data_IF_500630596868
#
_entry.id   IF_500630596868
#
_cell.length_a   1.000
_cell.length_b   1.000
_cell.length_c   1.000
_cell.angle_alpha   90.00
_cell.angle_beta   90.00
_cell.angle_gamma   90.00
#
_symmetry.space_group_name_H-M   'P 1'
#
loop_
_entity.id
_entity.type
_entity.pdbx_description
1 polymer ?
#
# COMPACT_ATOMS: atom_id res chain seq x y z
N UNK A 1 -47.96 30.40 11.12
CA UNK A 1 -49.07 29.16 11.64
C UNK A 1 -48.97 28.04 12.60
N UNK A 2 -49.15 27.80 13.26
CA UNK A 2 -49.46 26.84 14.22
C UNK A 2 -48.39 26.00 14.61
N UNK A 3 -47.37 25.94 15.91
CA UNK A 3 -47.72 25.27 17.01
C UNK A 3 -48.72 24.01 17.60
N UNK A 4 -47.54 23.14 17.70
CA UNK A 4 -48.84 22.54 19.15
C UNK A 4 -47.58 22.16 19.80
N UNK A 5 -46.96 21.64 21.23
CA UNK A 5 -46.55 21.29 22.32
C UNK A 5 -47.24 20.47 22.65
N UNK A 6 -46.55 19.31 23.32
CA UNK A 6 -47.37 18.69 24.69
C UNK A 6 -46.51 18.36 25.76
N UNK A 7 -46.89 18.54 26.82
CA UNK A 7 -45.93 18.29 27.71
C UNK A 7 -46.60 17.01 28.47
N UNK A 8 -45.97 16.46 29.19
CA UNK A 8 -46.53 16.00 30.46
C UNK A 8 -46.00 14.81 31.25
N UNK A 9 -45.01 15.04 32.28
CA UNK A 9 -45.57 14.77 33.84
C UNK A 9 -45.59 13.92 34.42
N UNK A 10 -44.30 13.78 35.36
CA UNK A 10 -44.25 13.01 36.72
C UNK A 10 -45.10 12.19 37.82
N UNK A 11 -44.38 10.96 38.24
CA UNK A 11 -45.35 10.30 39.06
C UNK A 11 -44.01 9.79 40.10
N UNK A 12 -44.14 10.64 41.11
CA UNK A 12 -43.01 9.91 42.47
C UNK A 12 -44.04 8.83 43.64
N UNK A 13 -43.86 8.19 44.21
CA UNK A 13 -44.27 7.77 45.55
C UNK A 13 -43.34 7.36 45.72
N UNK A 14 -43.46 7.92 47.07
CA UNK A 14 -42.97 7.38 48.93
C UNK A 14 -44.16 6.73 49.40
N UNK A 15 -43.15 6.22 50.29
CA UNK A 15 -44.41 5.64 51.71
C UNK A 15 -43.86 3.96 52.54
N UNK A 16 -43.08 3.95 53.30
CA UNK A 16 -42.94 4.42 54.58
C UNK A 16 -42.93 3.24 55.51
N UNK A 17 -41.99 3.86 56.39
CA UNK A 17 -41.45 2.87 57.83
C UNK A 17 -42.74 2.21 58.78
N UNK A 18 -42.00 1.10 59.12
CA UNK A 18 -42.58 0.73 60.67
C UNK A 18 -42.08 -0.64 60.74
N UNK A 19 -41.02 -0.62 61.73
CA UNK A 19 -41.01 -0.06 63.23
C UNK A 19 -41.30 -1.60 64.39
N UNK A 20 -40.89 -1.43 65.01
CA UNK A 20 -40.90 -2.46 66.41
C UNK A 20 -41.32 -3.96 66.32
N UNK A 21 -40.33 -4.85 67.56
CA UNK A 21 -40.69 -5.85 68.05
C UNK A 21 -39.87 -6.70 68.90
N UNK A 22 -39.88 -6.00 69.99
CA UNK A 22 -38.74 -6.66 71.12
C UNK A 22 -39.10 -7.83 71.60
N UNK A 23 -38.37 -9.11 71.53
CA UNK A 23 -38.91 -9.77 72.85
C UNK A 23 -37.33 -11.08 73.57
N UNK A 24 -36.65 -10.81 74.46
CA UNK A 24 -35.70 -11.62 74.82
C UNK A 24 -36.79 -12.97 75.99
N UNK A 25 -36.69 -13.80 75.91
CA UNK A 25 -35.78 -14.35 77.17
C UNK A 25 -35.41 -15.97 76.61
N UNK A 26 -34.34 -16.10 78.29
CA UNK A 26 -33.91 -16.98 79.00
C UNK A 26 -32.87 -18.16 78.39
N UNK A 27 -32.15 -17.92 79.23
CA UNK A 27 -30.86 -18.46 79.41
C UNK A 27 -31.29 -20.11 79.80
N UNK A 28 -30.75 -20.77 79.64
CA UNK A 28 -30.32 -22.36 79.90
C UNK A 28 -29.01 -22.43 80.25
N UNK A 29 -27.95 -22.74 81.27
CA UNK A 29 -26.68 -23.56 81.72
C UNK A 29 -27.07 -24.92 81.19
N UNK A 30 -26.26 -25.13 80.33
CA UNK A 30 -25.65 -26.61 80.11
C UNK A 30 -23.90 -26.79 80.63
N UNK A 31 -23.74 -27.48 80.92
CA UNK A 31 -22.35 -27.33 81.56
C UNK A 31 -21.46 -28.49 80.84
N UNK A 32 -20.23 -27.67 80.91
CA UNK A 32 -19.11 -27.82 79.63
C UNK A 32 -18.38 -29.14 80.00
N UNK A 33 -18.40 -29.89 79.12
CA UNK A 33 -17.06 -31.19 78.75
C UNK A 33 -15.95 -30.39 78.67
N UNK A 34 -14.44 -30.87 79.02
CA UNK A 34 -13.37 -30.03 78.23
C UNK A 34 -13.22 -30.64 77.03
N UNK A 35 -13.44 -29.85 75.19
CA UNK A 35 -12.88 -29.89 74.42
C UNK A 35 -11.80 -30.34 74.15
N UNK A 36 -10.70 -31.46 73.53
CA UNK A 36 -9.69 -31.72 72.78
C UNK A 36 -9.28 -30.32 72.09
N UNK A 37 -8.11 -29.85 71.48
CA UNK A 37 -8.12 -28.66 70.95
C UNK A 37 -8.09 -29.21 70.01
N UNK A 38 -8.66 -28.60 69.16
CA UNK A 38 -8.41 -29.10 67.46
C UNK A 38 -7.33 -28.68 66.92
N UNK A 39 -6.71 -28.69 66.01
CA UNK A 39 -5.48 -28.68 65.23
C UNK A 39 -5.73 -27.28 64.64
N UNK A 40 -4.75 -26.30 64.64
CA UNK A 40 -4.91 -25.44 64.32
C UNK A 40 -4.62 -25.28 62.63
N UNK A 41 -6.02 -24.58 61.39
CA UNK A 41 -5.44 -25.09 60.42
C UNK A 41 -4.72 -23.93 59.91
N UNK A 42 -3.67 -24.19 59.03
CA UNK A 42 -2.78 -23.50 58.45
C UNK A 42 -3.30 -22.09 57.28
N UNK A 43 -2.79 -21.24 57.58
CA UNK A 43 -3.45 -20.20 56.89
C UNK A 43 -3.71 -20.55 55.40
N UNK A 44 -4.94 -20.95 54.81
CA UNK A 44 -4.76 -20.85 53.04
C UNK A 44 -4.22 -19.94 52.81
N UNK A 45 -2.89 -19.90 51.83
CA UNK A 45 -2.58 -18.88 50.88
C UNK A 45 -3.63 -18.58 50.08
N UNK A 46 -4.15 -17.12 49.79
CA UNK A 46 -4.95 -16.65 48.70
C UNK A 46 -4.31 -17.37 47.74
N UNK A 47 -5.15 -17.97 46.73
CA UNK A 47 -4.59 -18.62 44.61
C UNK A 47 -3.57 -17.37 44.85
N UNK A 48 -2.90 -17.32 44.10
CA UNK A 48 -1.84 -17.22 43.14
C UNK A 48 -2.87 -16.11 42.38
N UNK A 49 -2.80 -14.73 41.89
CA UNK A 49 -3.62 -14.71 40.90
C UNK A 49 -2.86 -14.94 39.52
N UNK A 50 -3.79 -15.43 38.67
CA UNK A 50 -3.18 -16.23 37.26
C UNK A 50 -2.27 -14.85 36.36
N UNK A 51 -0.88 -15.11 36.76
CA UNK A 51 0.28 -13.84 35.78
C UNK A 51 -0.56 -13.56 34.43
N UNK A 52 -1.22 -12.60 34.37
CA UNK A 52 -1.44 -11.88 33.29
C UNK A 52 -0.52 -11.95 32.49
N UNK A 53 -0.15 -12.87 31.79
CA UNK A 53 1.13 -12.86 30.76
C UNK A 53 0.77 -11.03 29.91
N UNK A 54 1.94 -10.35 29.82
CA UNK A 54 2.04 -9.05 29.23
C UNK A 54 1.15 -9.32 27.57
N UNK A 55 0.75 -8.27 27.31
CA UNK A 55 0.55 -9.26 25.60
C UNK A 55 1.85 -9.16 24.91
N UNK A 56 2.01 -10.32 23.97
CA UNK A 56 3.15 -9.67 23.29
C UNK A 56 2.87 -8.51 22.40
N UNK A 57 4.09 -7.27 22.77
CA UNK A 57 4.05 -6.46 22.28
C UNK A 57 4.96 -6.49 20.54
N UNK A 58 4.22 -6.84 19.52
CA UNK A 58 5.57 -6.59 18.30
C UNK A 58 5.79 -4.97 17.95
N UNK A 59 6.64 -4.77 17.66
CA UNK A 59 7.62 -3.76 17.03
C UNK A 59 7.47 -3.67 15.52
N UNK A 60 7.35 -2.83 14.97
CA UNK A 60 7.47 -2.28 13.76
C UNK A 60 7.89 -0.95 13.45
N UNK A 61 9.55 -1.10 12.74
CA UNK A 61 10.49 -0.27 12.77
C UNK A 61 9.45 1.04 11.39
N UNK A 62 9.36 1.46 11.07
CA UNK A 62 9.12 2.41 9.85
C UNK A 62 9.89 3.67 9.72
N UNK A 63 10.68 3.50 8.58
CA UNK A 63 11.55 4.04 8.12
C UNK A 63 11.14 5.36 7.20
N UNK A 64 10.84 6.55 7.04
CA UNK A 64 10.34 7.42 6.60
C UNK A 64 11.48 8.84 6.32
N UNK A 65 11.32 9.52 5.17
CA UNK A 65 11.84 10.88 4.74
C UNK A 65 10.60 11.85 5.84
N UNK A 66 10.94 11.61 6.87
CA UNK A 66 9.92 12.76 8.28
C UNK A 66 10.32 14.65 7.89
N UNK A 67 11.27 14.55 7.43
CA UNK A 67 12.19 15.84 7.41
C UNK A 67 12.83 16.55 5.79
N UNK A 68 13.07 17.58 5.64
CA UNK A 68 13.35 17.90 5.02
C UNK A 68 13.01 17.88 3.41
N UNK A 69 13.53 17.89 2.03
CA UNK A 69 12.77 18.16 1.50
C UNK A 69 11.18 16.95 0.46
N UNK A 70 11.45 16.12 1.09
CA UNK A 70 10.17 14.85 1.30
C UNK A 70 9.30 14.81 2.27
N UNK A 71 9.41 15.45 3.55
CA UNK A 71 8.78 15.24 4.37
C UNK A 71 7.32 15.51 4.41
N UNK A 72 6.93 15.80 3.29
CA UNK A 72 5.25 16.02 2.89
C UNK A 72 4.88 14.39 2.71
N UNK A 73 5.60 14.19 1.35
CA UNK A 73 5.43 12.46 1.40
C UNK A 73 5.69 11.43 2.57
N UNK A 74 6.87 11.88 3.63
CA UNK A 74 7.23 11.15 4.72
C UNK A 74 5.65 10.99 5.54
N UNK A 75 4.90 12.13 5.58
CA UNK A 75 4.09 12.56 6.22
C UNK A 75 2.96 12.02 6.06
N UNK A 76 2.51 11.70 4.88
CA UNK A 76 2.03 11.54 4.17
C UNK A 76 1.57 9.82 4.26
N UNK A 77 2.93 9.18 4.25
CA UNK A 77 3.10 7.37 4.87
C UNK A 77 3.22 7.27 5.72
N UNK A 78 3.13 8.12 7.03
CA UNK A 78 2.99 7.82 8.26
C UNK A 78 1.68 7.70 8.71
N UNK A 79 0.76 8.93 8.26
CA UNK A 79 -0.35 8.69 8.69
C UNK A 79 -0.99 8.11 7.62
N UNK A 80 -0.91 7.47 6.47
CA UNK A 80 -1.34 6.23 6.24
C UNK A 80 -1.15 5.00 6.99
N UNK A 81 0.21 4.33 7.56
CA UNK A 81 0.35 3.99 8.66
C UNK A 81 -0.77 3.61 10.17
N UNK A 82 -0.88 4.88 10.21
CA UNK A 82 -1.25 5.19 11.89
C UNK A 82 -2.90 4.89 11.34
N UNK A 83 -3.26 4.97 10.15
CA UNK A 83 -5.10 4.79 9.46
C UNK A 83 -4.99 3.67 9.50
N UNK A 84 -3.94 2.69 8.81
CA UNK A 84 -3.80 1.38 8.62
C UNK A 84 -4.15 0.42 10.38
N UNK A 85 -2.94 0.98 10.97
CA UNK A 85 -2.75 0.38 12.94
C UNK A 85 -4.34 0.75 13.52
N UNK A 86 -5.38 2.30 13.23
CA UNK A 86 -6.45 2.24 13.52
C UNK A 86 -7.30 1.49 13.14
N UNK A 87 -8.01 0.83 11.81
CA UNK A 87 -8.74 0.53 11.10
C UNK A 87 -8.75 -1.38 11.41
N UNK A 88 -7.37 -1.63 11.01
CA UNK A 88 -7.21 -3.05 11.46
C UNK A 88 -6.68 -3.79 12.31
N UNK A 89 -5.82 -3.13 13.04
CA UNK A 89 -5.28 -3.23 14.46
C UNK A 89 -5.87 -2.51 15.46
N UNK A 90 -7.17 -2.08 15.75
CA UNK A 90 -7.45 -1.82 16.85
C UNK A 90 -7.10 -2.56 18.42
N UNK A 91 -7.12 -3.83 18.27
CA UNK A 91 -7.02 -5.08 19.31
C UNK A 91 -5.47 -5.64 18.95
N UNK A 92 -4.75 -5.15 18.24
CA UNK A 92 -3.32 -5.95 17.48
C UNK A 92 -2.44 -5.56 18.33
N UNK A 93 -0.91 -6.77 18.81
CA UNK A 93 -0.34 -5.84 20.05
C UNK A 93 1.21 -4.92 19.18
N UNK A 94 0.45 -4.96 17.71
CA UNK A 94 1.64 -3.97 17.02
C UNK A 94 1.59 -2.65 17.16
N UNK A 95 3.03 -2.25 17.60
CA UNK A 95 3.45 -0.87 17.71
C UNK A 95 4.28 0.03 17.02
N UNK A 96 3.82 0.72 16.50
CA UNK A 96 4.78 1.44 15.23
C UNK A 96 5.98 2.60 15.33
N UNK A 97 7.72 1.99 15.47
CA UNK A 97 8.51 2.74 15.23
C UNK A 97 8.89 3.21 14.31
N UNK A 98 7.93 4.85 14.38
CA UNK A 98 8.59 5.82 13.40
C UNK A 98 9.98 6.17 13.20
N UNK A 99 10.64 6.10 12.19
CA UNK A 99 12.66 6.75 12.31
C UNK A 99 12.25 7.65 11.14
N UNK A 100 13.24 8.80 11.42
CA UNK A 100 13.77 10.00 10.08
C UNK A 100 14.61 9.29 9.36
N UNK A 101 14.45 8.73 8.17
CA UNK A 101 15.77 8.13 7.26
C UNK A 101 16.66 9.88 6.54
N UNK A 102 16.26 11.19 7.12
CA UNK A 102 16.75 12.25 6.65
C UNK A 102 18.11 12.32 8.10
N UNK A 103 17.54 11.92 8.91
CA UNK A 103 18.21 12.73 10.49
C UNK A 103 19.07 11.31 10.59
N UNK A 104 21.07 11.94 10.23
CA UNK A 104 21.57 10.52 10.25
C UNK A 104 21.63 9.49 9.60
N UNK A 105 20.55 9.69 8.53
CA UNK A 105 20.30 8.58 7.12
C UNK A 105 19.81 7.14 7.56
N UNK A 106 19.51 6.97 6.15
CA UNK A 106 18.56 5.17 6.68
C UNK A 106 19.03 4.49 7.38
N UNK A 107 20.71 3.79 7.58
CA UNK A 107 21.25 2.95 8.25
C UNK A 107 21.05 3.55 9.79
N UNK A 108 21.27 4.75 10.32
CA UNK A 108 21.23 4.97 11.61
C UNK A 108 19.22 4.91 11.68
N UNK A 109 18.60 5.54 10.98
CA UNK A 109 17.15 5.09 11.44
C UNK A 109 16.91 3.63 11.73
N UNK A 110 17.21 2.88 10.92
CA UNK A 110 17.12 1.31 10.81
C UNK A 110 17.89 0.50 12.23
N UNK A 111 18.92 1.51 12.25
CA UNK A 111 19.74 0.25 13.94
C UNK A 111 18.83 1.44 14.83
N UNK A 112 18.42 2.25 15.14
CA UNK A 112 17.69 2.99 16.27
C UNK A 112 16.18 2.05 16.49
N UNK A 113 15.47 2.04 15.07
CA UNK A 113 14.21 0.68 15.71
C UNK A 113 14.70 -0.66 15.53
N UNK A 114 15.63 -0.65 15.40
CA UNK A 114 16.11 -2.52 15.90
C UNK A 114 16.64 -2.57 17.21
N UNK A 115 17.27 -1.46 17.11
CA UNK A 115 18.05 -1.55 19.27
C UNK A 115 16.81 -0.90 19.81
N UNK A 116 15.39 -0.58 19.16
CA UNK A 116 14.12 -0.54 19.58
C UNK A 116 13.36 -1.90 19.97
N UNK A 117 13.90 -2.87 19.67
CA UNK A 117 13.30 -4.24 18.97
C UNK A 117 12.59 -4.21 18.15
N UNK A 118 12.41 -3.56 16.94
CA UNK A 118 11.32 -3.73 16.14
C UNK A 118 11.67 -5.32 15.48
N UNK A 119 10.98 -6.10 14.93
CA UNK A 119 10.97 -7.59 14.87
C UNK A 119 11.09 -7.05 13.17
N UNK A 120 10.51 -6.34 12.43
CA UNK A 120 10.54 -5.64 10.82
C UNK A 120 10.29 -4.71 10.45
N UNK A 121 11.31 -3.98 9.54
CA UNK A 121 11.45 -2.61 9.06
C UNK A 121 10.54 -2.44 7.51
N UNK A 122 9.58 -1.04 7.64
CA UNK A 122 8.44 -0.70 6.71
C UNK A 122 9.91 0.16 6.40
N UNK A 123 9.12 0.02 4.95
CA UNK A 123 9.91 1.43 3.81
C UNK A 123 11.95 1.00 4.29
N UNK A 124 12.68 1.85 3.65
CA UNK A 124 12.81 3.05 3.19
C UNK A 124 11.73 3.20 1.72
N UNK A 125 11.44 4.74 1.07
CA UNK A 125 10.64 5.03 -0.26
C UNK A 125 12.38 4.91 -0.89
N UNK A 126 13.58 5.24 -1.24
CA UNK A 126 14.16 5.20 -2.00
C UNK A 126 15.00 4.55 -2.01
N UNK A 127 15.76 3.67 -3.18
CA UNK A 127 16.48 2.78 -3.42
C UNK A 127 17.73 2.80 -2.98
N UNK A 128 18.45 4.14 -3.13
CA UNK A 128 19.78 3.89 -2.31
C UNK A 128 19.84 4.02 -0.60
N UNK A 129 18.64 4.18 -0.03
CA UNK A 129 18.67 4.16 1.16
C UNK A 129 18.14 2.20 1.73
N UNK A 130 17.46 1.85 0.54
CA UNK A 130 17.56 -0.02 0.74
C UNK A 130 18.83 -0.21 0.98
N UNK A 131 19.65 -0.01 -0.31
CA UNK A 131 21.30 -0.36 -0.32
C UNK A 131 22.05 -0.21 0.96
N UNK A 132 21.84 1.21 1.50
CA UNK A 132 22.51 1.24 2.74
C UNK A 132 22.01 0.28 4.05
N UNK A 133 20.76 -0.19 4.08
CA UNK A 133 20.23 -0.73 4.87
C UNK A 133 20.17 -2.16 4.87
N UNK A 134 20.32 -2.96 3.34
CA UNK A 134 20.43 -3.97 3.35
C UNK A 134 21.37 -5.26 4.48
N UNK A 135 22.92 -4.48 4.46
CA UNK A 135 23.76 -5.35 5.17
C UNK A 135 23.52 -5.43 7.00
N UNK A 136 22.83 -4.23 7.02
CA UNK A 136 21.99 -4.66 8.62
C UNK A 136 21.19 -5.55 8.69
N UNK A 137 19.83 -5.35 8.03
CA UNK A 137 19.09 -6.42 7.82
C UNK A 137 19.66 -7.85 7.84
N UNK A 138 20.54 -7.97 6.72
CA UNK A 138 21.23 -9.26 6.51
C UNK A 138 21.95 -9.65 8.25
N UNK A 139 22.15 -8.93 8.78
CA UNK A 139 23.43 -9.24 9.87
C UNK A 139 22.17 -9.27 11.15
N UNK A 140 21.15 -8.69 11.41
CA UNK A 140 20.21 -8.71 12.31
C UNK A 140 19.61 -9.70 11.99
N UNK A 141 18.98 -10.58 10.62
CA UNK A 141 18.59 -11.36 10.29
C UNK A 141 16.33 -11.11 10.82
N UNK A 142 16.40 -9.51 10.24
CA UNK A 142 15.45 -8.85 10.44
C UNK A 142 14.87 -8.89 8.83
N UNK A 143 13.50 -8.96 8.10
CA UNK A 143 13.18 -8.67 7.09
C UNK A 143 12.58 -7.27 6.82
N UNK A 144 13.09 -6.66 5.97
CA UNK A 144 12.51 -5.46 5.33
C UNK A 144 11.59 -5.06 4.25
N UNK A 145 10.93 -4.52 4.41
CA UNK A 145 9.44 -4.41 3.49
C UNK A 145 9.36 -2.83 2.78
N UNK A 146 10.27 -2.67 1.75
CA UNK A 146 10.95 -1.57 0.91
C UNK A 146 9.73 -1.11 0.11
N UNK A 147 9.39 0.51 0.30
CA UNK A 147 8.65 0.97 -0.83
C UNK A 147 9.02 1.53 -2.43
N UNK A 148 10.54 1.19 -2.14
CA UNK A 148 10.64 1.33 -3.66
C UNK A 148 10.22 0.38 -4.95
N UNK A 149 10.40 0.46 -6.15
CA UNK A 149 9.95 0.40 -7.40
C UNK A 149 11.45 -0.64 -7.75
N UNK A 150 12.41 -0.03 -7.45
CA UNK A 150 13.86 -0.65 -7.85
C UNK A 150 13.95 -1.93 -7.63
N UNK A 151 13.72 -3.01 -8.53
CA UNK A 151 14.03 -4.29 -8.74
C UNK A 151 15.65 -4.94 -7.75
N UNK A 152 16.51 -4.18 -8.14
CA UNK A 152 17.47 -4.80 -8.07
C UNK A 152 18.19 -4.74 -6.66
N UNK A 153 17.22 -4.15 -5.55
CA UNK A 153 17.79 -4.18 -4.11
C UNK A 153 16.88 -5.06 -3.63
N UNK A 154 15.74 -6.09 -3.90
CA UNK A 154 15.10 -7.08 -3.37
C UNK A 154 15.93 -7.95 -3.45
N UNK A 155 15.62 -9.13 -2.20
CA UNK A 155 16.62 -10.82 -2.32
C UNK A 155 17.15 -10.22 -0.90
N UNK A 156 17.29 -11.39 -0.20
CA UNK A 156 18.19 -11.43 0.71
C UNK A 156 17.38 -10.94 2.84
N UNK A 157 16.20 -11.34 2.40
CA UNK A 157 15.27 -10.45 3.82
C UNK A 157 15.22 -8.87 3.31
N UNK A 158 15.09 -8.64 2.63
CA UNK A 158 14.60 -7.41 1.11
C UNK A 158 13.40 -7.67 0.92
N UNK A 159 12.28 -7.29 0.97
CA UNK A 159 10.87 -7.24 0.26
C UNK A 159 10.38 -5.98 -0.63
N UNK A 160 10.31 -6.00 -1.96
CA UNK A 160 10.00 -4.82 -2.39
C UNK A 160 8.64 -4.50 -2.66
N UNK A 161 7.37 -3.84 -2.59
CA UNK A 161 6.40 -3.34 -2.51
C UNK A 161 5.58 -2.52 -3.30
N UNK A 162 7.16 -1.57 -3.78
CA UNK A 162 6.26 -0.66 -4.58
C UNK A 162 5.62 -1.13 -6.23
N UNK A 163 5.36 -0.52 -6.84
CA UNK A 163 4.46 -0.51 -8.13
C UNK A 163 5.09 -0.45 -9.07
N UNK A 164 5.87 -2.20 -9.49
CA UNK A 164 6.78 -2.29 -10.43
C UNK A 164 6.49 -2.01 -11.64
N UNK A 165 7.25 -1.03 -12.58
CA UNK A 165 6.68 -1.00 -13.93
C UNK A 165 6.35 -2.11 -14.82
N UNK A 166 7.81 -2.99 -14.79
CA UNK A 166 7.78 -3.66 -15.79
C UNK A 166 6.37 -4.97 -15.51
N UNK A 167 5.85 -5.13 -14.41
CA UNK A 167 4.34 -5.64 -14.47
C UNK A 167 3.06 -5.20 -14.96
N UNK A 168 3.57 -3.48 -15.33
CA UNK A 168 2.44 -2.60 -15.80
C UNK A 168 2.51 -3.10 -17.20
N UNK A 169 3.80 -2.94 -17.77
CA UNK A 169 4.04 -3.26 -19.20
C UNK A 169 3.47 -4.74 -19.82
N UNK A 170 3.92 -5.74 -18.87
CA UNK A 170 3.39 -6.78 -19.32
C UNK A 170 1.57 -7.27 -19.21
N UNK A 171 1.38 -6.44 -17.97
CA UNK A 171 -0.09 -6.85 -17.87
C UNK A 171 -0.95 -6.09 -18.95
N UNK A 172 -0.34 -4.39 -19.31
CA UNK A 172 -0.92 -4.27 -20.88
C UNK A 172 -0.75 -4.56 -21.62
N UNK A 173 0.42 -5.23 -22.37
CA UNK A 173 0.35 -6.11 -23.89
C UNK A 173 -0.01 -7.38 -23.23
N UNK A 174 -0.44 -8.20 -22.59
CA UNK A 174 -1.08 -9.24 -22.82
C UNK A 174 -2.14 -8.99 -23.05
N UNK A 175 -3.13 -7.73 -22.32
CA UNK A 175 -4.02 -7.60 -22.79
C UNK A 175 -4.58 -6.98 -24.13
N UNK A 176 -3.64 -6.50 -24.20
CA UNK A 176 -3.28 -5.93 -26.31
C UNK A 176 -3.56 -7.03 -27.14
N UNK A 177 -2.47 -8.11 -26.89
CA UNK A 177 -2.93 -8.93 -27.59
C UNK A 177 -4.03 -9.89 -27.44
N UNK A 178 -4.71 -10.26 -26.11
CA UNK A 178 -6.13 -10.76 -26.10
C UNK A 178 -6.99 -9.57 -27.22
N UNK A 179 -7.03 -8.43 -27.22
CA UNK A 179 -7.65 -8.20 -28.19
C UNK A 179 -7.09 -7.98 -29.74
N UNK A 180 -5.95 -8.97 -30.23
CA UNK A 180 -5.41 -8.93 -31.32
C UNK A 180 -4.31 -8.09 -32.18
N UNK A 181 -3.88 -7.03 -31.17
CA UNK A 181 -3.01 -6.32 -31.52
C UNK A 181 -2.01 -7.23 -30.80
N UNK A 182 -0.78 -7.23 -31.98
CA UNK A 182 0.65 -7.48 -31.46
C UNK A 182 1.76 -7.11 -31.67
N UNK A 183 1.57 -5.80 -32.81
CA UNK A 183 2.53 -5.09 -32.99
C UNK A 183 2.73 -3.82 -32.81
N UNK A 184 3.61 -3.79 -32.16
CA UNK A 184 4.10 -2.52 -31.20
C UNK A 184 4.84 -1.43 -31.72
N UNK A 185 4.98 -0.52 -31.19
CA UNK A 185 6.57 0.39 -31.42
C UNK A 185 6.25 1.16 -29.95
N UNK A 186 7.57 1.77 -29.27
CA UNK A 186 7.59 2.37 -27.94
C UNK A 186 8.14 3.72 -28.32
N UNK A 187 7.61 5.10 -26.99
CA UNK A 187 8.23 6.03 -27.82
C UNK A 187 8.37 6.34 -25.77
N UNK A 188 10.27 5.63 -25.62
CA UNK A 188 10.27 6.05 -23.82
C UNK A 188 11.27 7.18 -23.42
N UNK A 189 11.17 7.35 -22.33
CA UNK A 189 12.15 8.28 -22.16
C UNK A 189 13.59 7.87 -22.04
N UNK A 190 14.42 8.71 -21.57
CA UNK A 190 16.24 8.79 -21.86
C UNK A 190 16.85 8.41 -20.66
N UNK A 191 15.86 7.63 -19.58
CA UNK A 191 16.09 7.47 -18.13
C UNK A 191 15.84 6.16 -17.84
N UNK A 192 16.30 5.48 -16.19
CA UNK A 192 16.64 4.09 -16.03
C UNK A 192 14.65 3.68 -15.99
N UNK A 193 13.50 4.41 -15.61
CA UNK A 193 12.29 3.72 -16.37
C UNK A 193 11.87 3.27 -17.36
N UNK A 194 12.46 4.97 -18.63
CA UNK A 194 12.10 3.89 -20.25
C UNK A 194 13.22 2.92 -20.37
N UNK A 195 14.46 2.84 -20.20
CA UNK A 195 15.40 1.91 -19.68
C UNK A 195 14.25 0.15 -19.36
N UNK A 196 14.15 0.47 -18.33
CA UNK A 196 13.28 -0.83 -17.66
C UNK A 196 11.95 -1.19 -18.66
N UNK A 197 11.38 -0.18 -19.48
CA UNK A 197 10.86 -0.65 -20.12
C UNK A 197 10.90 -1.38 -21.28
N UNK A 198 11.81 -0.65 -21.99
CA UNK A 198 12.42 -1.04 -23.24
C UNK A 198 13.14 -2.84 -22.86
N UNK A 199 13.62 -2.79 -21.98
CA UNK A 199 14.14 -4.02 -21.68
C UNK A 199 12.52 -5.31 -21.31
N UNK A 200 11.86 -4.74 -20.81
CA UNK A 200 10.51 -5.33 -20.43
C UNK A 200 10.05 -5.73 -22.18
N UNK A 201 9.75 -4.59 -22.72
CA UNK A 201 9.18 -4.95 -24.00
C UNK A 201 9.67 -6.26 -25.06
N UNK A 202 11.36 -6.01 -25.09
CA UNK A 202 12.60 -6.98 -25.59
C UNK A 202 12.14 -8.64 -25.30
N UNK A 203 12.47 -8.29 -24.03
CA UNK A 203 11.91 -9.49 -23.28
C UNK A 203 10.80 -10.23 -23.17
N UNK A 204 9.27 -9.94 -23.85
CA UNK A 204 7.83 -10.14 -24.52
C UNK A 204 8.52 -10.35 -25.80
N UNK A 205 9.32 -9.35 -26.65
CA UNK A 205 8.93 -9.86 -27.94
C UNK A 205 10.24 -11.26 -28.10
N UNK A 206 10.79 -11.34 -27.15
CA UNK A 206 12.16 -12.75 -26.88
C UNK A 206 11.05 -14.18 -26.99
N UNK A 207 10.16 -13.73 -25.81
CA UNK A 207 9.15 -14.82 -25.63
C UNK A 207 7.68 -15.07 -26.92
N UNK A 208 7.74 -14.39 -27.56
CA UNK A 208 6.99 -14.67 -28.74
C UNK A 208 5.32 -13.84 -28.02
N UNK A 209 5.49 -12.93 -27.38
CA UNK A 209 4.13 -12.34 -26.59
C UNK A 209 3.83 -10.67 -27.83
N UNK A 210 4.90 -10.69 -28.06
CA UNK A 210 4.76 -9.41 -28.97
C UNK A 210 5.64 -9.25 -30.25
N UNK A 211 5.61 -8.45 -30.63
CA UNK A 211 6.42 -7.93 -32.38
C UNK A 211 6.72 -6.80 -32.05
N UNK A 212 8.23 -6.36 -31.67
CA UNK A 212 8.40 -4.87 -31.74
C UNK A 212 9.24 -4.06 -32.20
N UNK A 213 8.33 -3.68 -33.39
CA UNK A 213 8.49 -2.70 -34.62
C UNK A 213 9.61 -2.07 -34.20
N UNK A 214 10.03 -0.92 -33.41
CA UNK A 214 11.26 -0.36 -33.10
C UNK A 214 10.92 0.64 -31.61
N UNK A 215 11.92 1.32 -31.10
CA UNK A 215 11.71 1.93 -29.98
C UNK A 215 12.47 3.63 -30.23
N UNK A 216 12.01 3.80 -30.14
CA UNK A 216 12.44 6.03 -30.18
C UNK A 216 12.15 6.13 -28.39
N UNK A 217 13.76 6.75 -28.36
CA UNK A 217 14.12 7.35 -26.94
C UNK A 217 13.83 8.61 -27.48
N UNK A 218 13.71 9.76 -25.83
CA UNK A 218 13.59 10.94 -26.11
C UNK A 218 13.99 11.61 -24.62
N UNK A 219 14.49 12.75 -24.93
CA UNK A 219 14.83 13.54 -24.05
C UNK A 219 13.66 13.97 -23.39
N UNK A 220 13.57 14.71 -22.42
CA UNK A 220 12.30 16.19 -21.94
C UNK A 220 12.27 17.05 -22.84
N UNK A 221 13.67 17.69 -23.21
CA UNK A 221 13.71 18.86 -24.10
C UNK A 221 13.45 18.33 -25.42
N UNK A 222 13.26 17.24 -25.94
CA UNK A 222 12.74 16.77 -26.97
C UNK A 222 11.33 17.23 -27.18
N UNK A 223 10.64 17.15 -26.18
CA UNK A 223 8.96 17.59 -26.06
C UNK A 223 8.66 19.30 -26.42
N UNK A 224 9.93 19.69 -26.23
CA UNK A 224 9.93 21.48 -26.11
C UNK A 224 9.53 21.68 -27.54
N UNK A 225 8.32 22.79 -27.83
CA UNK A 225 8.07 22.87 -28.77
C UNK A 225 9.01 23.90 -29.76
N UNK A 226 9.04 23.31 -31.09
CA UNK A 226 9.73 23.69 -32.07
C UNK A 226 11.66 23.25 -31.75
N UNK A 227 11.76 22.13 -30.98
CA UNK A 227 13.25 21.49 -30.69
C UNK A 227 13.10 20.44 -31.87
N UNK A 228 14.24 20.13 -33.13
CA UNK A 228 14.49 19.10 -33.57
C UNK A 228 13.82 17.71 -33.53
N UNK A 229 13.45 17.38 -32.13
CA UNK A 229 13.00 16.26 -31.81
C UNK A 229 12.09 15.78 -31.81
N UNK A 230 11.17 16.99 -32.26
CA UNK A 230 9.73 16.59 -32.29
C UNK A 230 9.80 16.17 -33.71
N UNK A 231 10.38 16.60 -34.60
CA UNK A 231 10.26 16.25 -36.21
C UNK A 231 10.81 14.36 -36.08
N UNK A 232 11.71 14.46 -35.29
CA UNK A 232 12.55 13.38 -35.00
C UNK A 232 11.14 12.19 -34.70
N UNK A 233 10.59 12.72 -33.80
CA UNK A 233 9.77 11.80 -32.88
C UNK A 233 8.66 11.85 -34.10
N UNK A 234 8.09 12.53 -34.81
CA UNK A 234 7.28 11.93 -35.90
C UNK A 234 7.82 11.68 -36.71
N UNK A 235 8.94 11.73 -37.58
CA UNK A 235 9.33 10.40 -38.46
C UNK A 235 9.09 9.13 -38.07
N UNK A 236 9.91 8.81 -36.95
CA UNK A 236 9.57 7.87 -36.60
C UNK A 236 8.54 6.82 -36.39
N UNK A 237 7.64 7.78 -35.44
CA UNK A 237 5.62 7.12 -35.71
C UNK A 237 5.23 6.64 -37.15
N UNK A 238 5.83 8.18 -37.93
CA UNK A 238 5.44 7.59 -39.35
C UNK A 238 5.84 5.68 -40.54
N UNK A 239 7.33 6.41 -39.87
CA UNK A 239 8.23 5.09 -40.06
C UNK A 239 7.08 3.72 -39.39
N UNK A 240 7.13 3.54 -38.12
CA UNK A 240 6.33 2.40 -37.59
C UNK A 240 5.26 2.39 -38.06
N UNK A 241 4.30 3.54 -38.85
CA UNK A 241 2.60 3.19 -39.39
C UNK A 241 3.08 2.74 -40.71
N UNK A 242 4.50 3.07 -41.46
CA UNK A 242 4.35 1.88 -43.08
C UNK A 242 4.77 0.86 -42.69
N UNK A 243 5.20 0.19 -41.49
CA UNK A 243 5.36 -1.21 -40.55
C UNK A 243 4.40 -1.76 -40.54
N UNK A 244 3.01 -0.95 -40.24
CA UNK A 244 1.85 -1.60 -39.67
C UNK A 244 1.69 -1.57 -38.21
N UNK A 245 2.64 -0.50 -37.47
CA UNK A 245 2.08 -0.51 -35.92
C UNK A 245 0.95 -0.85 -35.50
N UNK A 246 0.39 -1.29 -34.56
CA UNK A 246 -1.36 -1.25 -34.15
C UNK A 246 -1.04 -0.69 -33.41
N UNK A 247 -0.06 -0.22 -31.98
CA UNK A 247 -0.40 0.46 -30.68
C UNK A 247 1.10 0.87 -30.46
N UNK A 248 1.11 2.42 -29.69
CA UNK A 248 2.43 2.58 -29.30
C UNK A 248 1.95 2.36 -27.90
N UNK A 249 3.51 2.07 -27.53
CA UNK A 249 3.46 2.36 -25.56
C UNK A 249 4.06 3.52 -25.42
N UNK A 250 3.57 4.24 -24.40
CA UNK A 250 4.20 5.46 -24.12
C UNK A 250 4.22 5.58 -22.80
N UNK A 251 5.12 5.55 -21.99
CA UNK A 251 5.51 5.04 -20.67
C UNK A 251 5.34 6.75 -20.01
N UNK A 252 4.99 7.44 -20.26
CA UNK A 252 5.02 9.07 -19.94
C UNK A 252 4.16 9.00 -19.09
N UNK A 253 3.95 10.09 -18.58
CA UNK A 253 2.95 10.96 -17.13
C UNK A 253 3.23 12.39 -17.10
N UNK A 254 1.88 12.89 -16.59
CA UNK A 254 1.86 14.55 -16.77
C UNK A 254 1.47 15.45 -17.59
N UNK A 255 2.84 16.36 -17.66
CA UNK A 255 2.85 17.33 -18.83
C UNK A 255 3.62 16.91 -20.06
N UNK A 256 4.35 15.87 -19.66
CA UNK A 256 5.24 15.27 -20.58
C UNK A 256 4.56 14.51 -21.78
N UNK A 257 3.49 13.38 -20.76
CA UNK A 257 2.27 12.85 -21.14
C UNK A 257 1.49 13.59 -22.37
N UNK A 258 1.35 14.69 -21.84
CA UNK A 258 0.50 15.87 -22.42
C UNK A 258 1.27 16.86 -23.84
N UNK A 259 2.53 16.65 -23.53
CA UNK A 259 3.75 17.08 -25.11
C UNK A 259 3.38 16.32 -25.48
N UNK A 260 3.58 14.88 -25.35
CA UNK A 260 3.92 14.23 -26.40
C UNK A 260 2.55 13.45 -27.37
N UNK A 261 1.36 13.53 -26.57
CA UNK A 261 0.17 13.12 -27.33
C UNK A 261 0.12 14.08 -28.14
N UNK A 262 -0.15 15.80 -27.55
CA UNK A 262 -0.35 16.54 -28.42
C UNK A 262 0.44 16.61 -29.71
N UNK A 263 1.91 16.28 -29.72
CA UNK A 263 2.44 16.22 -30.86
C UNK A 263 2.04 14.75 -31.45
N UNK A 264 1.96 14.08 -31.55
CA UNK A 264 1.61 13.03 -32.25
C UNK A 264 -0.01 12.87 -32.49
N UNK A 265 -0.55 13.53 -32.00
CA UNK A 265 -2.23 13.88 -32.43
C UNK A 265 -2.75 13.96 -34.29
N UNK A 266 -1.78 14.88 -34.31
CA UNK A 266 -1.90 14.66 -36.52
C UNK A 266 -1.77 13.22 -37.12
N UNK A 267 -0.93 12.46 -36.07
CA UNK A 267 -0.43 10.85 -36.35
C UNK A 267 -1.80 10.49 -36.21
N UNK A 268 -2.01 10.24 -35.33
CA UNK A 268 -3.18 9.74 -34.56
C UNK A 268 -4.34 9.45 -35.43
N UNK A 269 -4.42 8.01 -35.82
CA UNK A 269 -5.41 6.69 -34.79
C UNK A 269 -4.66 5.87 -34.70
N UNK A 270 -4.05 5.25 -33.86
CA UNK A 270 -3.19 4.70 -33.27
C UNK A 270 -3.56 4.17 -31.72
N UNK A 271 -3.66 3.23 -31.64
CA UNK A 271 -3.79 2.70 -30.02
C UNK A 271 -2.92 3.20 -29.33
N UNK A 272 -2.95 3.72 -28.07
CA UNK A 272 -1.72 4.06 -27.42
C UNK A 272 -1.91 3.30 -25.72
N UNK A 273 -0.84 2.56 -25.85
CA UNK A 273 -0.45 1.86 -24.08
C UNK A 273 0.04 2.45 -22.98
N UNK A 274 -0.36 2.82 -22.04
CA UNK A 274 0.28 3.48 -20.66
C UNK A 274 0.50 2.47 -19.91
N UNK A 275 1.29 3.08 -18.98
CA UNK A 275 1.58 2.74 -17.59
C UNK A 275 0.99 3.22 -16.46
N UNK A 276 0.78 2.82 -15.44
CA UNK A 276 -0.01 3.32 -14.01
C UNK A 276 0.48 4.75 -13.91
N UNK A 277 1.02 5.52 -14.65
CA UNK A 277 1.47 6.79 -14.65
C UNK A 277 0.79 7.48 -14.75
N UNK A 278 -0.50 6.91 -15.75
CA UNK A 278 -1.50 7.93 -16.24
C UNK A 278 -2.47 7.48 -15.30
N UNK A 279 -2.53 7.06 -14.56
CA UNK A 279 -3.60 7.05 -13.48
C UNK A 279 -3.80 8.17 -12.45
N UNK A 280 -3.78 9.66 -13.40
CA UNK A 280 -3.85 11.08 -13.31
C UNK A 280 -4.79 11.84 -13.64
N UNK A 281 -5.75 12.77 -12.79
CA UNK A 281 -6.74 13.50 -13.23
C UNK A 281 -5.83 14.48 -15.07
N UNK A 282 -4.48 14.73 -15.06
CA UNK A 282 -4.06 14.98 -16.21
C UNK A 282 -4.75 14.32 -17.84
N UNK A 283 -4.05 12.73 -17.37
CA UNK A 283 -4.24 12.50 -18.44
C UNK A 283 -6.00 12.21 -19.26
N UNK A 284 -6.81 12.36 -18.14
CA UNK A 284 -8.10 12.27 -18.44
C UNK A 284 -8.53 13.69 -19.26
N UNK A 285 -7.85 14.52 -19.16
CA UNK A 285 -7.92 15.54 -20.03
C UNK A 285 -7.58 15.09 -21.55
N UNK A 286 -6.70 14.26 -21.99
CA UNK A 286 -6.38 14.03 -23.38
C UNK A 286 -7.14 13.11 -23.79
N UNK A 287 -8.50 12.84 -23.18
CA UNK A 287 -9.43 11.21 -23.32
C UNK A 287 -9.86 11.59 -24.75
N UNK A 288 -10.21 12.69 -25.23
CA UNK A 288 -10.79 13.11 -26.48
C UNK A 288 -9.57 13.09 -27.39
N UNK A 289 -8.69 12.85 -27.13
CA UNK A 289 -6.94 12.96 -28.32
C UNK A 289 -6.64 11.45 -28.37
N UNK A 290 -7.15 10.41 -27.73
CA UNK A 290 -7.00 9.21 -27.66
C UNK A 290 -8.18 8.72 -28.65
N UNK A 291 -7.80 8.38 -29.73
CA UNK A 291 -8.78 6.93 -30.63
C UNK A 291 -9.07 5.57 -29.35
N UNK A 292 -8.37 5.23 -28.66
CA UNK A 292 -8.54 4.15 -27.79
C UNK A 292 -6.93 4.25 -26.79
N UNK A 293 -7.30 4.60 -25.70
CA UNK A 293 -5.82 4.65 -24.72
C UNK A 293 -6.28 3.53 -23.16
N UNK A 294 -5.04 2.75 -23.23
CA UNK A 294 -5.34 1.42 -22.10
C UNK A 294 -4.54 1.64 -21.42
N UNK A 295 -4.09 1.10 -19.90
CA UNK A 295 -2.99 1.57 -19.22
C UNK A 295 -3.65 0.40 -17.74
N UNK A 296 -2.52 -0.49 -17.35
CA UNK A 296 -2.28 -0.73 -16.49
C UNK A 296 -2.40 -0.22 -15.21
N UNK A 297 -3.40 -0.77 -14.01
CA UNK A 297 -3.60 0.23 -12.80
C UNK A 297 -3.90 -0.83 -11.50
N UNK A 298 -3.55 -0.70 -10.34
CA UNK A 298 -4.38 -1.12 -9.00
C UNK A 298 -5.68 -0.92 -9.37
N UNK A 299 -6.36 -2.20 -8.64
CA UNK A 299 -8.46 -1.39 -8.77
C UNK A 299 -8.30 0.09 -7.91
N UNK A 300 -8.74 0.97 -9.42
CA UNK A 300 -9.31 1.91 -8.65
C UNK A 300 -10.48 2.42 -8.00
N UNK A 301 -11.01 1.24 -7.85
CA UNK A 301 -12.25 1.36 -6.96
C UNK A 301 -11.37 1.49 -5.08
N UNK A 302 -11.16 0.20 -5.10
CA UNK A 302 -10.35 0.28 -3.74
C UNK A 302 -9.47 1.60 -3.50
N UNK A 303 -8.68 1.81 -4.46
CA UNK A 303 -7.78 3.14 -4.11
C UNK A 303 -8.96 4.28 -4.01
N UNK A 304 -9.93 4.89 -4.25
CA UNK A 304 -10.59 5.53 -4.27
C UNK A 304 -11.40 5.60 -3.00
N UNK A 305 -11.66 4.78 -2.54
CA UNK A 305 -12.14 4.18 -0.90
C UNK A 305 -11.17 4.71 0.33
N UNK A 306 -10.07 4.02 -0.08
CA UNK A 306 -9.07 4.45 0.92
C UNK A 306 -8.31 6.18 0.98
N UNK A 307 -8.44 6.63 -0.43
CA UNK A 307 -7.97 8.09 -0.40
C UNK A 307 -9.60 8.90 0.38
N UNK A 308 -10.60 8.34 0.13
CA UNK A 308 -11.62 9.02 0.75
C UNK A 308 -11.55 8.98 2.43
N UNK A 309 -11.52 7.68 2.87
CA UNK A 309 -11.33 7.50 4.42
C UNK A 309 -9.81 8.09 4.85
N UNK A 310 -8.73 8.33 3.68
CA UNK A 310 -7.67 9.64 4.26
C UNK A 310 -7.81 10.65 4.16
N UNK A 311 -8.63 11.11 3.66
CA UNK A 311 -9.01 12.58 3.30
C UNK A 311 -10.23 12.98 4.39
N UNK A 312 -10.59 11.90 4.91
CA UNK A 312 -11.99 11.99 6.22
C UNK A 312 -11.00 12.39 7.59
N UNK A 313 -9.89 11.65 7.46
CA UNK A 313 -9.11 11.86 8.83
C UNK A 313 -8.04 12.44 8.88
N UNK A 314 -7.58 13.14 8.08
CA UNK A 314 -6.38 14.26 7.99
C UNK A 314 -6.51 15.21 7.07
N UNK A 315 -7.28 15.57 6.39
CA UNK A 315 -8.33 16.76 5.51
C UNK A 315 -7.87 17.02 4.07
N UNK A 316 -6.95 16.20 3.89
CA UNK A 316 -6.07 15.81 2.40
C UNK A 316 -6.07 14.91 1.69
N UNK A 317 -5.47 15.02 0.30
CA UNK A 317 -5.78 13.59 -0.61
C UNK A 317 -4.18 13.18 -0.56
N UNK A 318 -3.84 12.11 -0.15
CA UNK A 318 -2.72 11.09 -0.36
C UNK A 318 -1.49 11.32 -0.83
N UNK A 319 -0.57 11.46 -1.09
CA UNK A 319 0.61 10.99 -1.78
C UNK A 319 -0.24 9.30 -2.27
N UNK A 320 0.37 9.49 -4.08
CA UNK A 320 -0.40 8.39 -4.70
C UNK A 320 0.15 7.06 -3.71
N UNK A 321 1.89 6.75 -3.48
CA UNK A 321 2.55 5.49 -2.61
C UNK A 321 2.20 5.75 -1.01
N UNK A 322 0.99 6.44 -0.78
CA UNK A 322 1.02 6.09 0.72
C UNK A 322 0.34 4.66 1.15
N UNK A 323 -0.75 4.41 0.43
CA UNK A 323 -1.26 2.98 0.30
C UNK A 323 -0.39 1.99 0.66
N UNK A 324 0.69 2.09 0.26
CA UNK A 324 1.93 0.94 0.39
C UNK A 324 2.00 0.41 2.35
N UNK A 325 2.55 2.25 2.33
CA UNK A 325 2.40 2.14 4.17
C UNK A 325 1.59 1.45 4.65
N UNK A 326 -0.14 1.98 4.22
CA UNK A 326 -0.93 1.26 4.72
C UNK A 326 -1.03 0.17 4.97
N UNK A 327 -1.01 -0.74 3.49
CA UNK A 327 -1.35 -2.25 2.94
C UNK A 327 0.21 -2.97 4.06
N UNK A 328 1.13 -2.24 4.02
CA UNK A 328 2.67 -3.37 4.99
C UNK A 328 2.53 -3.25 6.04
N UNK A 329 1.32 -1.91 6.76
CA UNK A 329 1.27 -2.37 8.50
C UNK A 329 0.18 -2.77 8.72
N UNK A 330 -1.26 -3.13 7.77
CA UNK A 330 -2.21 -4.13 7.42
C UNK A 330 -1.49 -5.66 7.47
N UNK A 331 -0.64 -5.55 7.11
CA UNK A 331 -0.09 -7.01 6.44
C UNK A 331 0.57 -7.37 7.64
N UNK A 332 1.39 -6.18 8.38
CA UNK A 332 2.34 -6.62 9.93
C UNK A 332 1.15 -6.69 10.68
N UNK A 333 -0.06 -6.27 10.56
CA UNK A 333 -1.11 -6.86 11.93
C UNK A 333 -1.61 -8.12 11.68
N UNK A 334 -1.60 -8.65 10.48
CA UNK A 334 -2.21 -9.48 9.57
C UNK A 334 -1.02 -11.07 9.95
N UNK A 335 0.10 -10.52 10.28
CA UNK A 335 1.13 -11.59 10.47
C UNK A 335 1.42 -11.87 12.16
N UNK A 336 1.21 -10.37 12.79
CA UNK A 336 1.70 -10.28 14.47
C UNK A 336 1.60 -11.74 15.07
N UNK A 337 0.64 -12.47 15.20
CA UNK A 337 0.82 -14.22 15.56
C UNK A 337 1.82 -15.27 15.04
N UNK A 338 1.84 -14.87 13.66
CA UNK A 338 2.77 -15.87 13.19
C UNK A 338 4.33 -15.37 12.60
N UNK A 339 4.37 -13.93 12.92
CA UNK A 339 6.01 -13.23 13.17
C UNK A 339 6.43 -13.16 11.51
N UNK A 340 7.46 -12.53 11.55
CA UNK A 340 7.53 -11.73 10.04
C UNK A 340 8.75 -12.67 9.47
N UNK A 341 8.57 -14.09 9.68
CA UNK A 341 9.68 -14.57 8.57
C UNK A 341 9.63 -14.48 7.32
N UNK A 342 10.46 -14.54 6.67
CA UNK A 342 10.57 -15.13 4.66
C UNK A 342 9.11 -15.56 4.45
N UNK A 343 9.15 -16.70 5.12
CA UNK A 343 8.29 -17.58 4.67
C UNK A 343 7.06 -17.47 4.84
N UNK A 344 6.12 -16.52 6.15
CA UNK A 344 5.13 -16.08 6.28
C UNK A 344 4.82 -14.79 5.19
N UNK A 345 5.69 -14.17 4.97
CA UNK A 345 5.89 -12.80 4.04
C UNK A 345 5.33 -13.37 3.08
N UNK A 346 6.36 -15.02 2.57
CA UNK A 346 5.74 -14.76 1.51
C UNK A 346 4.38 -15.87 0.88
N UNK A 347 3.29 -15.42 1.93
CA UNK A 347 2.35 -16.33 1.43
C UNK A 347 2.15 -16.60 -0.08
N UNK A 348 1.35 -18.02 -0.59
CA UNK A 348 1.48 -17.73 -1.69
C UNK A 348 -0.12 -17.06 -1.95
N UNK A 349 -1.29 -17.46 -1.21
CA UNK A 349 -2.11 -16.45 -1.88
C UNK A 349 -2.30 -15.17 -2.01
N UNK A 350 -1.36 -14.69 -1.04
CA UNK A 350 -1.22 -12.68 -1.28
C UNK A 350 -2.20 -12.32 -0.02
N UNK A 351 -2.01 -11.05 -0.19
CA UNK A 351 -2.69 -10.20 0.96
C UNK A 351 -4.03 -9.36 0.25
N UNK A 352 -4.72 -8.95 0.27
CA UNK A 352 -5.91 -8.02 0.00
C UNK A 352 -5.31 -6.60 0.42
N UNK A 353 -4.96 -5.94 0.02
CA UNK A 353 -4.42 -4.38 0.26
C UNK A 353 -5.48 -3.57 -0.40
N UNK A 354 -5.20 -2.60 -0.16
CA UNK A 354 -6.46 -1.01 -0.69
C UNK A 354 -5.75 -0.44 -2.42
N UNK A 355 -4.93 -1.49 -2.91
CA UNK A 355 -4.43 -1.22 -3.96
C UNK A 355 -4.91 -2.87 -4.92
N UNK A 356 -5.99 -3.51 -4.02
CA UNK A 356 -6.38 -4.68 -4.56
C UNK A 356 -4.79 -5.83 -4.26
N UNK A 357 -5.22 -7.12 -4.48
CA UNK A 357 -4.36 -8.35 -4.47
C UNK A 357 -3.26 -8.09 -4.24
N UNK A 358 -2.20 -8.43 -3.18
CA UNK A 358 -0.68 -8.44 -4.24
C UNK A 358 0.08 -9.75 -2.78
N UNK A 359 0.91 -10.06 -3.62
CA UNK A 359 1.66 -11.09 -2.56
C UNK A 359 3.51 -11.27 -2.80
N UNK A 360 4.27 -10.98 -2.01
CA UNK A 360 6.05 -11.00 -1.93
C UNK A 360 6.51 -12.46 -2.10
N UNK A 361 7.57 -12.48 -3.25
CA UNK A 361 8.03 -13.60 -3.61
C UNK A 361 9.23 -14.02 -2.77
N UNK A 362 9.37 -15.28 -3.35
CA UNK A 362 11.13 -15.80 -2.34
C UNK A 362 12.08 -15.05 -3.08
N UNK A 363 12.03 -13.89 -3.87
CA UNK A 363 13.06 -13.23 -4.65
C UNK A 363 13.20 -12.22 -4.69
N UNK A 364 12.07 -11.91 -3.12
CA UNK A 364 11.91 -10.34 -2.76
C UNK A 364 11.10 -9.28 -3.80
N UNK A 365 10.46 -9.46 -4.62
CA UNK A 365 9.58 -8.97 -5.48
C UNK A 365 7.89 -9.32 -4.94
N UNK A 366 7.31 -8.34 -5.45
CA UNK A 366 6.10 -8.52 -5.55
C UNK A 366 5.26 -8.82 -6.45
N UNK A 367 3.81 -9.05 -6.72
CA UNK A 367 3.45 -9.68 -7.66
C UNK A 367 2.31 -8.70 -7.45
N UNK A 368 1.54 -8.19 -8.29
CA UNK A 368 0.09 -7.63 -7.70
C UNK A 368 -0.78 -7.77 -8.71
N UNK A 369 -2.10 -7.86 -8.51
CA UNK A 369 -3.73 -8.28 -9.25
C UNK A 369 -3.84 -6.30 -9.57
N UNK A 370 -3.04 -6.47 -10.92
CA UNK A 370 -3.64 -5.39 -12.06
C UNK A 370 -4.78 -5.37 -12.79
N UNK A 371 -5.60 -4.20 -12.94
CA UNK A 371 -6.87 -3.99 -13.76
C UNK A 371 -6.05 -3.16 -15.37
N UNK A 372 -7.23 -3.77 -16.35
CA UNK A 372 -6.89 -2.62 -17.16
C UNK A 372 -7.77 -1.66 -17.37
N UNK A 373 -7.43 -0.10 -17.75
CA UNK A 373 -8.39 0.81 -17.67
C UNK A 373 -8.21 1.41 -19.24
N UNK A 374 -9.40 1.68 -19.73
CA UNK A 374 -9.55 2.95 -20.83
C UNK A 374 -9.71 4.10 -20.29
N UNK A 375 -8.71 5.30 -20.80
CA UNK A 375 -8.90 6.47 -20.71
C UNK A 375 -10.33 7.20 -21.71
N UNK A 376 -11.60 7.24 -20.89
CA UNK A 376 -13.10 7.89 -21.52
C UNK A 376 -12.89 9.72 -21.22
N UNK A 377 -13.57 10.11 -21.43
CA UNK A 377 -14.02 11.68 -21.54
C UNK A 377 -14.92 11.50 -20.34
N UNK A 378 -15.74 10.37 -19.29
CA UNK A 378 -16.06 10.36 -18.58
C UNK A 378 -15.32 9.74 -17.43
N UNK A 379 -13.98 9.08 -17.21
CA UNK A 379 -13.23 8.53 -16.21
C UNK A 379 -12.39 7.08 -16.87
N UNK A 380 -11.74 6.74 -15.96
CA UNK A 380 -11.35 5.73 -16.40
C UNK A 380 -12.21 4.77 -16.06
N UNK A 381 -12.37 3.99 -17.40
CA UNK A 381 -13.59 2.45 -17.19
C UNK A 381 -12.38 1.32 -17.14
N UNK A 382 -12.75 0.69 -16.53
CA UNK A 382 -12.51 -0.76 -15.89
C UNK A 382 -12.75 -1.97 -16.81
N UNK A 383 -11.90 -2.38 -17.95
CA UNK A 383 -12.18 -2.76 -19.64
C UNK A 383 -11.79 -4.55 -18.95
N UNK A 384 -10.74 -4.83 -17.78
CA UNK A 384 -10.55 -5.85 -17.48
C UNK A 384 -10.54 -5.97 -15.92
N UNK A 385 -11.01 -6.68 -15.11
CA UNK A 385 -10.82 -6.04 -13.83
C UNK A 385 -9.40 -6.78 -13.13
N UNK A 386 -9.37 -6.43 -12.16
CA UNK A 386 -8.09 -6.91 -11.36
C UNK A 386 -8.01 -8.05 -10.48
N UNK A 387 -7.09 -9.49 -11.18
CA UNK A 387 -7.82 -10.66 -10.23
C UNK A 387 -8.00 -10.82 -8.91
N UNK A 388 -9.09 -11.73 -8.33
CA UNK A 388 -8.83 -11.78 -7.15
C UNK A 388 -8.53 -12.79 -6.37
N UNK A 389 -7.57 -13.64 -6.87
CA UNK A 389 -6.47 -14.69 -6.50
C UNK A 389 -5.83 -14.85 -7.08
N UNK A 390 -4.27 -15.44 -6.99
CA UNK A 390 -3.29 -15.70 -7.69
C UNK A 390 -3.53 -16.93 -8.09
#
# INVERSE_FOLDING_TARGET
MTRTLWFFMWGALLVSLTSCGHEQPLETVVTSKPSTPLPKKKPIEPPLAPIMKEPLTHKIGLLLPLTGSQADLGKGLLQAAELALFEVGPSSSVVLLPQDTNQGGAHQAALNALNEGAELLLGPVFSPEVEAIRPLVASRNVNLIAFSTNQRVAGNGVFILGFIPSQQVIRVAEFAKEKGISKFAALTPEDDYGKLVDQTLKQLEAQGKVELLGTTHYSKGDLLEGNPGNARLLEDVALYKSKGVQALFVPEGGENLSHLINLLSPEMPLIILGSGQWDTSETLKLASTFKEGFFASPNPQEQKLFESRFQKAYGYRPPRIASLAYDAVALSVALSEKGYSAQNLTFSQGFAGVDGLFRLTSQGLNERGLAILEVTPSGFKTLNPAPQTF
#
